data_IF_126351582403
#
_entry.id   IF_126351582403
#
_cell.length_a   1.000
_cell.length_b   1.000
_cell.length_c   1.000
_cell.angle_alpha   90.00
_cell.angle_beta   90.00
_cell.angle_gamma   90.00
#
_symmetry.space_group_name_H-M   'P 1'
#
loop_
_entity.id
_entity.type
_entity.pdbx_description
1 polymer ?
#
# COMPACT_ATOMS: atom_id res chain seq x y z
N UNK A 1 -31.67 -60.63 -43.31
CA UNK A 1 -32.72 -60.23 -42.54
C UNK A 1 -32.32 -59.73 -40.84
N UNK A 2 -32.00 -58.80 -40.77
CA UNK A 2 -32.20 -58.55 -39.01
C UNK A 2 -30.93 -59.46 -37.75
N UNK A 3 -30.50 -58.67 -36.93
CA UNK A 3 -30.81 -57.58 -36.11
C UNK A 3 -29.03 -57.31 -35.19
N UNK A 4 -28.49 -57.00 -35.07
CA UNK A 4 -27.58 -56.14 -33.75
C UNK A 4 -28.49 -56.45 -32.71
N UNK A 5 -28.20 -56.30 -31.28
CA UNK A 5 -27.22 -55.56 -30.15
C UNK A 5 -26.53 -56.45 -28.96
N UNK A 6 -25.76 -55.57 -28.41
CA UNK A 6 -25.57 -53.80 -27.79
C UNK A 6 -24.25 -54.44 -26.90
N UNK A 7 -23.70 -53.09 -27.21
CA UNK A 7 -22.71 -52.77 -26.52
C UNK A 7 -22.90 -52.14 -25.25
N UNK A 8 -22.25 -52.57 -24.17
CA UNK A 8 -22.09 -51.56 -22.76
C UNK A 8 -21.47 -50.91 -22.43
N UNK A 9 -21.62 -49.48 -23.24
CA UNK A 9 -20.44 -48.67 -22.51
C UNK A 9 -21.27 -47.48 -21.46
N UNK A 10 -20.44 -48.23 -20.23
CA UNK A 10 -20.75 -47.59 -19.27
C UNK A 10 -20.38 -46.25 -18.83
N UNK A 11 -21.07 -45.04 -19.34
CA UNK A 11 -20.20 -43.82 -18.91
C UNK A 11 -20.52 -43.52 -17.55
N UNK A 12 -19.89 -43.13 -17.13
CA UNK A 12 -19.36 -42.37 -15.93
C UNK A 12 -19.20 -41.07 -16.03
N UNK A 13 -20.69 -40.13 -15.76
CA UNK A 13 -20.30 -38.82 -15.82
C UNK A 13 -19.98 -38.29 -14.69
N UNK A 14 -18.81 -37.64 -14.86
CA UNK A 14 -17.90 -37.10 -14.09
C UNK A 14 -18.85 -35.39 -13.76
N UNK A 15 -19.78 -35.37 -12.90
CA UNK A 15 -20.65 -34.42 -12.46
C UNK A 15 -19.67 -33.76 -11.94
N UNK A 16 -19.07 -32.40 -12.76
CA UNK A 16 -18.48 -31.22 -11.93
C UNK A 16 -18.38 -30.36 -11.31
N UNK A 17 -18.51 -30.43 -10.45
CA UNK A 17 -18.98 -29.82 -9.23
C UNK A 17 -18.35 -28.43 -9.32
N UNK A 18 -19.26 -27.58 -9.84
CA UNK A 18 -19.15 -26.22 -9.81
C UNK A 18 -19.76 -25.66 -8.12
N UNK A 19 -18.51 -25.89 -7.45
CA UNK A 19 -18.51 -25.47 -5.87
C UNK A 19 -18.44 -24.12 -6.14
N UNK A 20 -18.88 -23.03 -6.47
CA UNK A 20 -19.20 -21.71 -5.78
C UNK A 20 -18.59 -21.51 -4.49
N UNK A 21 -17.71 -21.06 -4.80
CA UNK A 21 -17.01 -20.44 -3.13
C UNK A 21 -17.84 -19.72 -2.16
N UNK A 22 -18.61 -20.23 -1.53
CA UNK A 22 -18.96 -19.83 -0.47
C UNK A 22 -18.57 -18.24 -0.13
N UNK A 23 -19.51 -17.56 -0.14
CA UNK A 23 -19.12 -16.00 0.59
C UNK A 23 -18.73 -16.11 2.18
N UNK A 24 -18.07 -15.36 2.38
CA UNK A 24 -17.35 -15.63 3.85
C UNK A 24 -18.10 -14.80 4.47
N UNK A 25 -18.54 -15.43 6.07
CA UNK A 25 -19.27 -15.14 7.09
C UNK A 25 -18.66 -13.96 7.54
N UNK A 26 -19.90 -12.51 7.87
CA UNK A 26 -19.67 -11.32 8.70
C UNK A 26 -18.44 -11.58 9.99
N UNK A 27 -18.70 -12.80 10.72
CA UNK A 27 -17.82 -13.20 11.67
C UNK A 27 -16.68 -13.61 11.69
N UNK A 28 -16.47 -14.80 10.51
CA UNK A 28 -14.61 -15.00 9.73
C UNK A 28 -14.10 -14.01 9.28
N UNK A 29 -14.73 -12.72 8.89
CA UNK A 29 -14.67 -11.66 8.57
C UNK A 29 -13.55 -10.88 9.79
N UNK A 30 -14.71 -10.68 10.59
CA UNK A 30 -14.37 -9.51 11.86
C UNK A 30 -13.08 -10.23 12.71
N UNK A 31 -12.78 -11.93 12.85
CA UNK A 31 -12.32 -12.46 13.31
C UNK A 31 -10.83 -12.63 12.92
N UNK A 32 -10.75 -12.19 11.21
CA UNK A 32 -9.45 -12.31 10.26
C UNK A 32 -8.77 -10.75 10.62
N UNK A 33 -9.78 -9.91 10.45
CA UNK A 33 -9.40 -8.60 10.57
C UNK A 33 -9.11 -8.42 12.09
N UNK A 34 -9.45 -9.04 13.07
CA UNK A 34 -9.20 -9.00 14.60
C UNK A 34 -7.41 -9.59 14.53
N UNK A 35 -7.36 -10.69 14.11
CA UNK A 35 -5.96 -11.54 13.96
C UNK A 35 -5.08 -10.94 13.35
N UNK A 36 -5.23 -10.20 12.53
CA UNK A 36 -4.44 -8.81 11.59
C UNK A 36 -3.89 -7.81 12.63
N UNK A 37 -4.84 -7.38 13.70
CA UNK A 37 -4.38 -6.25 14.14
C UNK A 37 -4.23 -5.25 13.84
N UNK A 38 -5.41 -5.24 12.66
CA UNK A 38 -5.85 -4.19 11.35
C UNK A 38 -5.74 -2.51 12.22
N UNK A 39 -6.91 -2.86 13.18
CA UNK A 39 -7.26 -1.17 14.49
C UNK A 39 -5.93 -0.72 14.86
N UNK A 40 -5.18 -1.38 15.54
CA UNK A 40 -3.39 -1.28 15.58
C UNK A 40 -2.11 -0.52 14.58
N UNK A 41 -2.68 -1.43 13.60
CA UNK A 41 -1.82 -0.66 12.07
C UNK A 41 -2.41 0.29 11.85
N UNK A 42 -3.96 0.32 11.94
CA UNK A 42 -4.16 1.85 11.14
C UNK A 42 -3.66 3.23 12.27
N UNK A 43 -3.70 2.98 13.44
CA UNK A 43 -3.13 3.64 14.72
C UNK A 43 -1.67 4.18 14.34
N UNK A 44 -0.92 3.00 14.25
CA UNK A 44 0.44 3.19 13.88
C UNK A 44 0.46 3.98 12.62
N UNK A 45 0.25 3.92 11.40
CA UNK A 45 0.15 4.49 10.56
C UNK A 45 -0.05 5.95 10.66
N UNK A 46 -1.11 6.19 11.32
CA UNK A 46 -1.50 7.80 11.70
C UNK A 46 -0.08 8.06 12.25
N UNK A 47 -0.14 7.52 13.33
CA UNK A 47 1.11 8.30 14.19
C UNK A 47 2.45 8.37 13.12
N UNK A 48 2.55 6.80 12.17
CA UNK A 48 4.23 7.49 11.80
C UNK A 48 3.68 8.82 10.40
N UNK A 49 2.96 9.13 10.35
CA UNK A 49 2.84 10.05 9.62
C UNK A 49 2.49 11.82 10.11
N UNK A 50 2.54 11.41 11.41
CA UNK A 50 2.73 12.83 11.98
C UNK A 50 3.62 13.94 11.71
N UNK A 51 4.76 13.53 11.14
CA UNK A 51 6.08 14.25 10.88
C UNK A 51 6.30 14.97 9.65
N UNK A 52 5.07 14.41 8.56
CA UNK A 52 4.58 14.81 7.29
C UNK A 52 3.41 15.90 6.81
N UNK A 53 2.64 15.83 8.51
CA UNK A 53 1.78 16.71 8.45
C UNK A 53 2.03 17.99 9.27
N UNK A 54 3.02 17.76 9.94
CA UNK A 54 3.57 18.80 10.38
C UNK A 54 4.34 19.82 9.80
N UNK A 55 5.04 18.82 9.08
CA UNK A 55 5.77 19.79 7.51
C UNK A 55 4.50 20.56 6.97
N UNK A 56 3.46 19.88 6.38
CA UNK A 56 2.69 20.06 5.57
C UNK A 56 1.83 21.42 5.87
N UNK A 57 1.54 21.68 7.49
CA UNK A 57 1.35 22.79 7.75
C UNK A 57 2.26 23.78 8.09
N UNK A 58 2.94 23.28 8.23
CA UNK A 58 4.24 24.67 7.90
C UNK A 58 4.60 25.35 6.86
N UNK A 59 4.48 24.05 5.58
CA UNK A 59 4.72 24.53 4.09
C UNK A 59 3.06 25.21 3.97
N UNK A 60 2.30 25.26 4.15
CA UNK A 60 0.54 26.31 4.04
C UNK A 60 0.89 27.44 4.77
N UNK A 61 1.30 27.60 5.99
CA UNK A 61 1.73 28.85 6.46
C UNK A 61 2.43 29.65 5.98
N UNK A 62 3.70 29.19 5.54
CA UNK A 62 4.71 30.38 4.95
C UNK A 62 4.37 30.88 3.52
N UNK A 63 3.60 29.25 2.58
CA UNK A 63 3.06 30.22 1.88
C UNK A 63 1.97 31.32 1.81
N UNK A 64 0.88 30.99 3.12
CA UNK A 64 -0.02 31.91 3.32
C UNK A 64 0.99 33.67 3.61
N UNK A 65 1.23 33.27 4.53
CA UNK A 65 2.15 34.89 4.96
C UNK A 65 3.17 35.10 4.33
N UNK A 66 3.75 34.03 2.95
CA UNK A 66 4.52 34.53 1.97
C UNK A 66 5.64 34.93 2.35
N UNK A 67 6.22 34.09 3.16
CA UNK A 67 7.66 34.02 3.67
C UNK A 67 8.80 32.90 3.70
N UNK A 68 9.93 32.92 4.17
CA UNK A 68 10.45 31.51 3.64
C UNK A 68 10.40 31.24 5.57
N UNK A 69 10.87 32.19 6.26
CA UNK A 69 11.07 31.55 7.55
C UNK A 69 9.69 31.98 8.39
N UNK A 70 8.90 31.76 9.38
CA UNK A 70 8.41 31.79 10.35
C UNK A 70 8.86 32.47 11.11
N UNK A 71 7.90 33.66 12.28
CA UNK A 71 8.41 34.24 13.08
C UNK A 71 7.90 33.02 14.47
N UNK A 72 8.07 33.33 15.73
CA UNK A 72 7.54 32.52 16.68
C UNK A 72 5.95 32.08 16.64
N UNK A 73 5.52 33.53 16.32
CA UNK A 73 3.76 33.48 16.36
C UNK A 73 3.31 32.85 15.38
N UNK A 74 4.17 32.61 14.40
CA UNK A 74 3.47 32.13 13.47
C UNK A 74 3.87 30.48 13.07
N UNK A 75 4.64 30.54 14.02
CA UNK A 75 5.10 28.70 14.42
C UNK A 75 3.81 28.45 14.96
N UNK A 76 3.71 29.16 16.11
CA UNK A 76 2.29 28.28 16.70
C UNK A 76 1.15 28.51 16.24
N UNK A 77 0.85 29.16 15.26
CA UNK A 77 -0.52 28.70 14.37
C UNK A 77 -0.03 27.66 13.31
N UNK A 78 1.06 27.50 12.71
CA UNK A 78 1.66 26.22 12.15
C UNK A 78 1.57 24.68 12.42
N UNK A 79 1.82 25.09 14.51
CA UNK A 79 1.56 23.79 15.04
C UNK A 79 0.14 23.34 15.30
N UNK A 80 -0.38 24.50 15.46
CA UNK A 80 -1.97 24.43 15.90
C UNK A 80 -2.46 23.70 14.24
N UNK A 81 -2.37 24.21 13.31
CA UNK A 81 -2.69 23.84 11.93
C UNK A 81 -2.67 21.86 11.91
N UNK A 82 -1.15 21.77 11.68
CA UNK A 82 -0.79 20.37 12.30
C UNK A 82 -1.37 19.98 13.10
N UNK A 83 -1.79 19.72 14.54
CA UNK A 83 -2.27 19.46 15.55
C UNK A 83 -3.86 18.95 14.74
N UNK A 84 -4.34 19.80 14.28
CA UNK A 84 -5.97 20.25 13.58
C UNK A 84 -5.84 19.00 12.48
N UNK A 85 -4.47 19.05 11.17
CA UNK A 85 -4.58 18.15 10.11
C UNK A 85 -4.47 16.81 10.58
N UNK A 86 -3.71 16.51 11.67
CA UNK A 86 -3.12 15.03 12.72
C UNK A 86 -5.40 14.34 13.95
N UNK A 87 -5.53 15.28 13.89
CA UNK A 87 -7.00 15.18 14.64
C UNK A 87 -8.07 14.75 13.57
N UNK A 88 -7.89 15.60 12.54
CA UNK A 88 -8.73 14.87 11.26
C UNK A 88 -8.75 14.06 10.19
N UNK A 89 -7.25 13.31 10.20
CA UNK A 89 -6.59 12.32 10.04
C UNK A 89 -7.02 10.77 10.97
N UNK A 90 -7.16 11.08 11.77
CA UNK A 90 -7.22 10.28 12.87
C UNK A 90 -8.84 9.45 13.18
N UNK A 91 -9.23 10.53 12.87
CA UNK A 91 -10.90 10.48 12.85
C UNK A 91 -11.55 9.70 11.79
N UNK A 92 -10.94 10.18 10.21
CA UNK A 92 -11.22 9.69 9.09
C UNK A 92 -10.86 8.56 8.64
N UNK A 93 -9.59 7.76 9.87
CA UNK A 93 -8.87 6.68 9.15
C UNK A 93 -8.98 6.01 10.59
N UNK A 94 -10.45 6.18 11.64
CA UNK A 94 -10.25 5.68 12.73
C UNK A 94 -11.06 4.09 12.41
N UNK A 95 -10.63 3.19 13.38
CA UNK A 95 -11.42 1.48 13.33
C UNK A 95 -12.68 1.90 13.02
N UNK A 96 -13.95 2.90 13.27
CA UNK A 96 -15.08 2.62 13.19
C UNK A 96 -15.53 3.32 11.66
N UNK A 97 -14.65 3.83 11.14
CA UNK A 97 -14.88 4.73 9.86
C UNK A 97 -14.32 3.30 9.17
N UNK A 98 -13.14 2.90 9.21
CA UNK A 98 -12.50 2.20 8.25
C UNK A 98 -12.72 0.46 8.00
N UNK A 99 -13.62 -0.20 9.43
CA UNK A 99 -14.21 -1.18 9.37
C UNK A 99 -15.15 -2.05 8.71
N UNK A 100 -15.77 -0.94 8.31
CA UNK A 100 -16.70 -1.46 7.44
C UNK A 100 -16.38 -1.58 5.74
N UNK A 101 -15.92 -0.98 5.30
CA UNK A 101 -14.79 -1.00 4.10
C UNK A 101 -13.72 -2.12 4.52
N UNK A 102 -13.12 -2.16 5.30
CA UNK A 102 -12.60 -3.72 4.88
C UNK A 102 -12.98 -4.66 4.95
N UNK A 103 -14.78 -4.85 5.86
CA UNK A 103 -15.58 -5.78 5.60
C UNK A 103 -16.31 -6.27 4.18
N UNK A 104 -16.69 -5.15 3.78
CA UNK A 104 -17.01 -5.24 2.32
C UNK A 104 -15.99 -5.57 1.51
N UNK A 105 -14.72 -5.47 1.43
CA UNK A 105 -13.68 -5.63 0.15
C UNK A 105 -13.21 -7.26 0.65
N UNK A 106 -13.23 -7.67 1.88
CA UNK A 106 -12.87 -8.72 1.92
C UNK A 106 -14.11 -9.85 1.84
N UNK A 107 -14.85 -9.75 1.94
CA UNK A 107 -16.45 -10.21 1.35
C UNK A 107 -16.40 -10.69 0.19
N UNK A 108 -16.33 -9.59 -0.66
CA UNK A 108 -16.05 -9.20 -1.82
C UNK A 108 -15.36 -10.28 -2.64
N UNK A 109 -13.60 -10.13 -2.35
CA UNK A 109 -12.71 -10.37 -2.84
C UNK A 109 -12.15 -11.68 -2.45
N UNK A 110 -12.30 -12.78 -1.15
CA UNK A 110 -12.15 -13.35 -0.71
C UNK A 110 -13.05 -14.89 -0.31
N UNK A 111 -12.95 -15.79 -0.23
CA UNK A 111 -13.86 -17.15 -0.22
C UNK A 111 -13.76 -17.15 0.99
N UNK A 112 -15.32 -18.42 1.81
CA UNK A 112 -15.14 -18.20 3.04
C UNK A 112 -13.59 -19.73 3.17
N UNK A 113 -13.79 -20.31 2.99
CA UNK A 113 -12.11 -20.77 2.65
C UNK A 113 -10.65 -20.19 2.86
N UNK A 114 -10.23 -19.21 2.30
CA UNK A 114 -9.57 -18.36 1.71
C UNK A 114 -9.45 -17.11 2.98
N UNK A 115 -10.63 -16.86 3.72
CA UNK A 115 -10.43 -16.24 5.14
C UNK A 115 -10.32 -17.14 5.92
N UNK A 116 -10.74 -18.61 6.16
CA UNK A 116 -10.55 -18.93 7.35
C UNK A 116 -8.64 -19.42 7.09
N UNK A 117 -8.23 -19.96 5.82
CA UNK A 117 -6.50 -20.25 5.70
C UNK A 117 -5.65 -18.60 6.39
N UNK A 118 -6.24 -17.70 5.82
CA UNK A 118 -5.90 -16.45 6.28
C UNK A 118 -6.28 -16.33 8.18
N UNK A 119 -7.34 -16.55 8.70
CA UNK A 119 -7.10 -16.68 10.08
C UNK A 119 -6.05 -17.62 10.71
N UNK A 120 -6.43 -18.80 10.40
CA UNK A 120 -5.31 -20.05 10.80
C UNK A 120 -3.69 -19.86 10.54
N UNK A 121 -3.92 -19.20 9.62
CA UNK A 121 -2.39 -18.66 9.51
C UNK A 121 -1.74 -17.28 10.42
N UNK A 122 -2.33 -16.47 10.03
CA UNK A 122 -2.41 -15.60 11.38
C UNK A 122 -2.85 -15.21 12.82
N UNK A 123 -3.48 -16.28 13.19
CA UNK A 123 -4.04 -16.88 14.50
C UNK A 123 -2.24 -17.68 14.79
N UNK A 124 -1.53 -18.00 14.19
CA UNK A 124 -0.45 -18.91 14.54
C UNK A 124 0.74 -18.07 15.48
N UNK A 125 1.59 -18.76 16.18
CA UNK A 125 2.71 -17.66 16.77
C UNK A 125 3.84 -17.31 15.33
N UNK A 126 3.74 -18.05 14.46
CA UNK A 126 4.93 -17.52 13.28
C UNK A 126 4.15 -16.85 12.26
N UNK A 127 2.51 -16.50 12.23
CA UNK A 127 1.48 -16.07 11.12
C UNK A 127 1.70 -14.57 11.87
N UNK A 128 1.90 -14.29 13.48
CA UNK A 128 1.83 -12.97 14.40
C UNK A 128 2.96 -12.61 13.78
N UNK A 129 4.46 -13.33 14.09
CA UNK A 129 5.69 -12.61 13.94
C UNK A 129 5.97 -12.45 12.50
N UNK A 130 5.75 -13.23 11.44
CA UNK A 130 5.18 -12.39 10.06
C UNK A 130 4.63 -11.37 10.18
N UNK A 131 3.45 -11.28 10.47
CA UNK A 131 2.36 -9.56 10.56
C UNK A 131 3.62 -8.94 11.43
N UNK A 132 3.97 -8.96 12.49
CA UNK A 132 4.70 -7.83 13.08
C UNK A 132 6.39 -7.72 12.15
N UNK A 133 6.74 -8.07 11.38
CA UNK A 133 8.05 -8.12 10.73
C UNK A 133 7.76 -7.79 9.31
N UNK A 134 6.79 -7.76 8.48
CA UNK A 134 6.15 -7.17 7.91
C UNK A 134 6.67 -5.85 7.26
N UNK A 135 6.19 -5.04 8.50
CA UNK A 135 6.49 -3.48 8.06
C UNK A 135 8.25 -3.23 8.30
N UNK A 136 8.51 -3.80 9.02
CA UNK A 136 10.02 -3.49 9.17
C UNK A 136 10.85 -4.09 8.01
N UNK A 137 10.17 -5.09 7.00
CA UNK A 137 10.42 -5.98 5.68
C UNK A 137 10.97 -4.59 4.59
N UNK A 138 9.61 -4.23 4.50
CA UNK A 138 8.85 -2.94 3.44
C UNK A 138 9.67 -1.85 3.71
N UNK A 139 10.03 -1.45 5.15
CA UNK A 139 11.17 -0.12 5.22
C UNK A 139 12.55 -0.54 5.03
N UNK A 140 12.94 -1.12 5.39
CA UNK A 140 14.13 -1.91 5.01
C UNK A 140 14.60 -1.93 3.38
N UNK A 141 13.47 -2.54 2.70
CA UNK A 141 13.86 -2.69 0.93
C UNK A 141 13.35 -1.44 0.75
N UNK A 142 12.55 -0.04 0.78
CA UNK A 142 12.32 0.85 0.56
C UNK A 142 13.96 2.13 0.76
N UNK A 143 14.31 1.67 1.95
CA UNK A 143 15.73 2.06 2.29
C UNK A 143 16.64 2.01 1.34
N UNK A 144 16.94 0.61 0.78
CA UNK A 144 17.96 -0.17 0.31
C UNK A 144 17.50 0.61 -1.59
N UNK A 145 16.33 0.41 -1.63
CA UNK A 145 15.63 0.96 -3.20
C UNK A 145 16.11 2.34 -3.44
N UNK A 146 15.99 2.88 -2.09
CA UNK A 146 16.58 4.61 -2.11
C UNK A 146 17.86 4.82 -2.42
N UNK A 147 18.61 3.80 -1.57
CA UNK A 147 20.09 4.07 -1.91
C UNK A 147 20.67 3.87 -2.94
N UNK A 148 20.06 2.79 -3.66
CA UNK A 148 20.43 2.19 -5.18
C UNK A 148 19.96 3.06 -6.37
N UNK A 149 18.58 3.66 -5.71
CA UNK A 149 18.53 4.40 -7.08
C UNK A 149 19.38 5.87 -6.95
N UNK A 150 19.55 6.19 -5.79
CA UNK A 150 21.04 7.92 -5.44
C UNK A 150 22.37 7.23 -6.20
N UNK A 151 22.64 5.79 -6.17
CA UNK A 151 23.80 5.51 -7.19
C UNK A 151 23.81 5.55 -8.48
N UNK A 152 22.65 5.12 -8.85
CA UNK A 152 22.52 5.18 -10.10
C UNK A 152 21.89 6.51 -10.80
N UNK A 153 22.23 7.55 -10.10
CA UNK A 153 21.74 9.22 -10.49
C UNK A 153 22.98 9.56 -10.68
N UNK A 154 24.43 9.00 -10.06
CA UNK A 154 25.00 9.68 -10.06
C UNK A 154 26.02 8.91 -11.44
N UNK A 155 25.80 7.33 -11.54
CA UNK A 155 26.27 7.06 -13.12
C UNK A 155 25.80 7.77 -14.04
N UNK A 156 24.40 8.32 -13.98
CA UNK A 156 23.48 9.14 -15.13
C UNK A 156 24.37 10.58 -15.22
N UNK A 157 24.58 10.82 -13.88
CA UNK A 157 25.50 12.61 -14.22
C UNK A 157 26.83 12.31 -15.24
N UNK A 158 27.27 11.21 -15.40
CA UNK A 158 28.38 11.26 -16.11
C UNK A 158 28.01 11.62 -17.83
N UNK A 159 26.51 10.62 -17.77
CA UNK A 159 25.97 10.52 -19.09
C UNK A 159 25.47 11.63 -19.38
N UNK A 160 25.00 12.66 -18.61
CA UNK A 160 24.18 13.89 -18.41
C UNK A 160 25.63 14.68 -19.51
N UNK A 161 26.84 14.75 -18.67
CA UNK A 161 28.01 15.40 -18.70
C UNK A 161 28.52 15.56 -20.46
N UNK A 162 28.25 13.83 -20.98
CA UNK A 162 28.67 13.57 -22.21
C UNK A 162 27.95 14.13 -23.68
N UNK A 163 26.63 14.05 -23.21
CA UNK A 163 25.31 14.49 -23.92
C UNK A 163 25.59 15.95 -24.03
N UNK A 164 25.69 16.63 -22.69
CA UNK A 164 25.89 18.01 -23.06
C UNK A 164 27.54 18.70 -23.77
N UNK A 165 28.62 17.91 -23.99
CA UNK A 165 29.54 17.81 -24.50
C UNK A 165 29.32 17.66 -25.95
N UNK A 166 28.24 16.85 -26.33
CA UNK A 166 27.85 16.90 -28.07
C UNK A 166 27.00 17.38 -28.19
N UNK A 167 26.38 18.58 -27.23
CA UNK A 167 25.57 19.71 -28.07
C UNK A 167 26.46 20.82 -28.15
N UNK A 168 27.09 21.06 -27.15
CA UNK A 168 28.04 22.11 -27.60
C UNK A 168 28.80 22.10 -28.74
N UNK A 169 29.63 21.18 -28.76
CA UNK A 169 29.89 20.99 -30.50
C UNK A 169 29.13 20.90 -30.94
N UNK A 170 27.84 20.72 -31.50
CA UNK A 170 26.81 20.69 -32.49
C UNK A 170 26.25 21.96 -32.58
N UNK A 171 26.56 22.73 -31.62
CA UNK A 171 26.12 24.10 -31.57
C UNK A 171 27.16 24.73 -32.30
N UNK A 172 28.57 24.28 -32.01
CA UNK A 172 29.71 25.48 -32.78
C UNK A 172 29.90 25.03 -34.03
N UNK A 173 29.60 23.69 -34.22
CA UNK A 173 29.35 23.62 -35.95
C UNK A 173 28.15 24.27 -36.42
N UNK A 174 27.28 24.53 -36.01
CA UNK A 174 26.41 25.16 -36.48
C UNK A 174 26.63 26.45 -36.63
N UNK A 175 27.52 27.18 -35.76
CA UNK A 175 27.60 28.74 -35.42
C UNK A 175 29.01 29.22 -36.54
N UNK A 176 29.61 28.16 -37.40
CA UNK A 176 30.51 28.20 -37.78
C UNK A 176 30.18 28.03 -39.31
N UNK A 177 29.26 28.00 -39.95
CA UNK A 177 28.48 27.65 -41.37
C UNK A 177 27.77 29.06 -41.26
#
# INVERSE_FOLDING_TARGET
MKLLPQLLLIGSCLTANLTFAVPASDQQIQQLLNVMNLDTLLQETIQKIRPQLDQQAYQIVKMTVKKDQLSPQEQIVANELSDKLYAQSQKTVSWDQMKPLYQKIYKEVYSAEEIQAQIDFYSSTVGQSILKKTPQVAQETMALMNTKLMSSMQTTAADFKEINKKLDTLKKAAENK
#
